data_IF_903102219258
#
_entry.id   IF_903102219258
#
_cell.length_a   1.000
_cell.length_b   1.000
_cell.length_c   1.000
_cell.angle_alpha   90.00
_cell.angle_beta   90.00
_cell.angle_gamma   90.00
#
_symmetry.space_group_name_H-M   'P 1'
#
loop_
_entity.id
_entity.type
_entity.pdbx_description
1 polymer ?
#
# COMPACT_ATOMS: atom_id res chain seq x y z
N UNK A 1 11.90 -5.80 -4.14
CA UNK A 1 11.27 -5.95 -5.54
C UNK A 1 9.67 -5.17 -5.62
N UNK A 2 10.00 -4.72 -6.58
CA UNK A 2 9.33 -3.27 -7.04
C UNK A 2 7.74 -3.62 -7.09
N UNK A 3 6.72 -2.78 -6.47
CA UNK A 3 5.15 -2.99 -7.16
C UNK A 3 4.87 -3.55 -8.56
N UNK A 4 5.72 -3.24 -9.56
CA UNK A 4 5.11 -3.85 -10.77
C UNK A 4 5.53 -5.20 -11.25
N UNK A 5 6.56 -6.30 -10.18
CA UNK A 5 7.24 -7.08 -10.50
C UNK A 5 5.77 -8.22 -9.28
N UNK A 6 5.55 -8.02 -8.03
CA UNK A 6 4.13 -8.23 -7.86
C UNK A 6 3.51 -8.21 -8.26
N UNK A 7 2.64 -7.44 -9.49
CA UNK A 7 1.95 -6.65 -10.15
C UNK A 7 1.29 -8.21 -11.10
N UNK A 8 2.83 -8.39 -11.76
CA UNK A 8 3.22 -9.39 -12.89
C UNK A 8 3.33 -10.52 -12.37
N UNK A 9 3.66 -11.17 -11.07
CA UNK A 9 3.50 -12.23 -10.63
C UNK A 9 1.97 -12.80 -10.58
N UNK A 10 1.32 -11.89 -9.64
CA UNK A 10 0.11 -12.18 -9.68
C UNK A 10 -1.21 -11.82 -10.62
N UNK A 11 -0.47 -11.50 -11.80
CA UNK A 11 -1.29 -12.29 -13.31
C UNK A 11 -0.93 -13.55 -13.46
N UNK A 12 0.35 -13.78 -13.22
CA UNK A 12 0.71 -14.99 -13.48
C UNK A 12 0.27 -16.17 -12.91
N UNK A 13 -0.99 -15.92 -12.10
CA UNK A 13 -1.54 -16.87 -11.02
C UNK A 13 -0.95 -17.20 -9.80
N UNK A 14 0.31 -16.37 -9.67
CA UNK A 14 0.98 -16.30 -8.04
C UNK A 14 0.20 -15.59 -7.36
N UNK A 15 -0.39 -17.04 -5.75
CA UNK A 15 -1.28 -16.49 -4.67
C UNK A 15 -0.26 -16.22 -3.85
N UNK A 16 -0.37 -15.06 -3.41
CA UNK A 16 0.27 -14.26 -1.64
C UNK A 16 -0.87 -14.64 -0.64
N UNK A 17 -0.42 -15.52 0.11
CA UNK A 17 -1.24 -16.32 1.47
C UNK A 17 -1.07 -14.83 2.36
N UNK A 18 -0.14 -13.60 2.50
CA UNK A 18 0.42 -13.15 3.37
C UNK A 18 0.78 -11.86 2.51
N UNK A 19 0.25 -10.50 3.14
CA UNK A 19 1.37 -9.63 2.63
C UNK A 19 2.93 -9.82 3.37
N UNK A 20 3.20 -10.26 4.28
CA UNK A 20 4.47 -10.37 4.80
C UNK A 20 5.11 -11.28 4.15
N UNK A 21 4.60 -12.04 2.92
CA UNK A 21 5.40 -12.78 2.20
C UNK A 21 5.55 -11.82 1.10
N UNK A 22 5.25 -10.63 1.33
CA UNK A 22 5.64 -9.25 0.19
C UNK A 22 6.57 -8.73 0.69
N UNK A 23 7.63 -8.38 0.43
CA UNK A 23 9.31 -7.25 0.76
C UNK A 23 7.89 -6.22 0.27
N UNK A 24 7.53 -5.70 1.06
CA UNK A 24 7.25 -4.24 1.11
C UNK A 24 7.82 -2.92 1.66
N UNK A 25 9.14 -3.53 2.31
CA UNK A 25 9.91 -2.51 3.15
C UNK A 25 10.94 -1.65 2.42
N UNK A 26 11.08 -2.17 1.23
CA UNK A 26 11.63 -1.03 0.62
C UNK A 26 10.43 0.26 0.15
N UNK A 27 9.27 0.46 0.20
CA UNK A 27 8.17 1.50 -0.19
C UNK A 27 8.37 2.41 1.32
N UNK A 28 8.69 3.87 0.76
CA UNK A 28 8.86 4.75 1.21
C UNK A 28 7.45 5.16 1.78
N UNK A 29 7.08 4.74 2.66
CA UNK A 29 5.54 5.00 3.14
C UNK A 29 5.66 5.32 4.44
N UNK A 30 6.13 6.83 5.27
CA UNK A 30 5.79 7.57 6.04
C UNK A 30 4.78 7.37 6.77
N UNK A 31 3.91 7.93 6.09
CA UNK A 31 2.51 8.19 6.73
C UNK A 31 1.35 7.06 5.81
N UNK A 32 -0.09 7.07 6.63
CA UNK A 32 -0.72 5.85 5.24
C UNK A 32 -1.14 6.71 3.79
N UNK A 33 -1.27 8.17 3.56
CA UNK A 33 -1.73 8.65 3.14
C UNK A 33 -0.27 8.74 1.72
N UNK A 34 0.74 8.15 2.01
CA UNK A 34 1.57 7.79 0.74
C UNK A 34 0.92 6.65 -0.03
N UNK A 35 0.53 5.71 0.55
CA UNK A 35 -0.23 4.78 -0.06
C UNK A 35 -0.73 5.04 -1.41
N UNK A 36 -1.76 6.11 -1.30
CA UNK A 36 -2.69 6.64 -2.59
C UNK A 36 -2.40 7.24 -3.36
N UNK A 37 -0.88 7.58 -3.55
CA UNK A 37 -0.01 8.02 -4.73
C UNK A 37 -0.45 9.73 -5.00
N UNK A 38 -0.18 10.23 -5.83
CA UNK A 38 -0.07 11.28 -5.64
C UNK A 38 -1.64 12.41 -5.99
N UNK A 39 -2.45 11.74 -5.88
CA UNK A 39 -3.67 12.62 -6.13
C UNK A 39 -4.55 13.16 -4.97
N UNK A 40 -4.31 14.42 -5.41
CA UNK A 40 -4.59 15.35 -3.82
C UNK A 40 -6.06 14.70 -3.74
N UNK A 41 -6.84 14.63 -4.07
CA UNK A 41 -8.59 14.28 -3.64
C UNK A 41 -8.43 13.02 -2.68
N UNK A 42 -7.41 11.86 -3.40
CA UNK A 42 -7.62 10.53 -2.60
C UNK A 42 -6.80 10.90 -1.56
N UNK A 43 -5.56 11.51 -1.32
CA UNK A 43 -4.49 12.14 -0.28
C UNK A 43 -5.62 12.44 0.82
N UNK A 44 -6.66 13.38 0.73
CA UNK A 44 -7.26 14.17 1.31
C UNK A 44 -8.39 13.10 2.31
N UNK A 45 -8.72 12.20 1.34
CA UNK A 45 -9.84 11.21 2.00
C UNK A 45 -9.28 10.67 2.57
N UNK A 46 -7.62 9.70 2.42
CA UNK A 46 -6.86 8.93 2.81
C UNK A 46 -6.61 9.43 4.66
N UNK A 47 -6.45 11.05 4.57
CA UNK A 47 -5.79 11.47 5.54
C UNK A 47 -6.87 11.83 6.82
N UNK A 48 -8.08 12.47 5.99
CA UNK A 48 -9.04 12.15 7.32
C UNK A 48 -9.78 10.95 7.50
N UNK A 49 -9.58 9.93 6.98
CA UNK A 49 -9.63 8.61 7.50
C UNK A 49 -8.67 7.90 8.35
N UNK A 50 -7.18 8.55 8.19
CA UNK A 50 -5.91 7.84 8.37
C UNK A 50 -6.36 7.88 10.03
N UNK A 51 -6.95 9.01 10.62
CA UNK A 51 -7.00 9.80 12.13
C UNK A 51 -7.90 8.45 13.08
N UNK A 52 -8.84 7.61 12.24
CA UNK A 52 -9.40 7.07 13.08
C UNK A 52 -8.77 5.33 13.26
N UNK A 53 -7.80 5.56 12.66
CA UNK A 53 -6.93 3.87 12.49
C UNK A 53 -5.98 3.93 14.30
N UNK A 54 -5.66 4.86 14.46
CA UNK A 54 -4.89 4.97 16.22
C UNK A 54 -5.57 5.21 16.99
N UNK A 55 -7.51 4.89 17.04
CA UNK A 55 -8.27 5.19 18.47
C UNK A 55 -8.17 3.28 18.60
N UNK A 56 -7.52 2.73 18.99
CA UNK A 56 -7.49 1.51 19.71
C UNK A 56 -6.99 1.23 20.56
#
# INVERSE_FOLDING_TARGET
MKISEVYERYLNGEKFKSIREINLGYLPIKQPVDLVGRSPIMQEIAKKHSRHVNNK
#
